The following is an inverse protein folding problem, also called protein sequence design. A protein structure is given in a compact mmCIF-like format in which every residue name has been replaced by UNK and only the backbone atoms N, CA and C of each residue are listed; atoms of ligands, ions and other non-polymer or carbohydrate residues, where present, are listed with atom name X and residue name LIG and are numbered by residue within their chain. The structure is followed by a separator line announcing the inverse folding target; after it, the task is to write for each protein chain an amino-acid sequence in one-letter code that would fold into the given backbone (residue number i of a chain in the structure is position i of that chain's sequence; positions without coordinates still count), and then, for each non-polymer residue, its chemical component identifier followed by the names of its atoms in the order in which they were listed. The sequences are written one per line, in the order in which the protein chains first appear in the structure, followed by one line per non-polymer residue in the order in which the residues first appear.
data_IF_242145250601
#
_entry.id   IF_242145250601
#
_cell.length_a   1.000
_cell.length_b   1.000
_cell.length_c   1.000
_cell.angle_alpha   90.00
_cell.angle_beta   90.00
_cell.angle_gamma   90.00
#
_symmetry.space_group_name_H-M   'P 1'
#
loop_
_entity.id
_entity.type
_entity.pdbx_description
1 polymer ?
#
# COMPACT_ATOMS: atom_id res chain seq x y z
N UNK A 1 -24.07 14.88 -43.62
CA UNK A 1 -23.87 13.64 -42.55
C UNK A 1 -21.70 14.23 -42.04
N UNK A 2 -22.21 14.53 -40.27
CA UNK A 2 -21.03 15.25 -40.02
C UNK A 2 -20.02 13.88 -40.06
N UNK A 3 -18.75 13.80 -40.45
CA UNK A 3 -17.42 12.77 -40.20
C UNK A 3 -16.94 12.56 -39.02
N UNK A 4 -17.37 11.26 -39.02
CA UNK A 4 -17.28 10.40 -37.22
C UNK A 4 -15.94 10.78 -37.02
N UNK A 5 -14.98 11.04 -37.89
CA UNK A 5 -13.69 11.23 -37.34
C UNK A 5 -13.27 12.57 -36.43
N UNK A 6 -14.15 13.92 -36.45
CA UNK A 6 -13.71 15.26 -35.92
C UNK A 6 -14.39 15.05 -34.37
N UNK A 7 -15.20 14.08 -34.14
CA UNK A 7 -15.17 13.83 -32.37
C UNK A 7 -14.33 13.30 -31.63
N UNK A 8 -13.74 12.56 -32.18
CA UNK A 8 -12.69 11.28 -31.79
C UNK A 8 -11.11 11.96 -31.98
N UNK A 9 -11.18 13.48 -32.98
CA UNK A 9 -9.64 13.90 -32.53
C UNK A 9 -10.19 15.34 -31.59
N UNK A 10 -10.97 15.80 -31.34
CA UNK A 10 -11.36 16.26 -29.87
C UNK A 10 -11.24 15.99 -28.72
N UNK A 11 -11.88 14.39 -28.74
CA UNK A 11 -11.44 13.95 -27.14
C UNK A 11 -9.98 13.84 -27.24
N UNK A 12 -9.05 13.30 -28.39
CA UNK A 12 -8.20 13.12 -28.13
C UNK A 12 -7.05 14.47 -28.22
N UNK A 13 -7.46 15.76 -28.10
CA UNK A 13 -7.27 16.80 -28.11
C UNK A 13 -7.15 17.35 -26.69
N UNK A 14 -8.29 16.83 -25.62
CA UNK A 14 -8.53 17.43 -25.09
C UNK A 14 -7.69 16.27 -23.99
N UNK A 15 -7.75 15.65 -24.36
CA UNK A 15 -6.75 13.92 -23.47
C UNK A 15 -5.19 14.89 -22.85
N UNK A 16 -4.73 15.33 -24.51
CA UNK A 16 -3.65 15.47 -24.69
C UNK A 16 -3.37 16.88 -23.64
N UNK A 17 -4.21 17.76 -23.79
CA UNK A 17 -4.25 18.94 -23.15
C UNK A 17 -4.06 18.98 -21.66
N UNK A 18 -5.03 17.90 -21.04
CA UNK A 18 -5.23 17.60 -19.74
C UNK A 18 -3.54 16.91 -18.86
N UNK A 19 -3.17 16.14 -20.10
CA UNK A 19 -1.61 15.40 -19.51
C UNK A 19 -0.97 16.41 -19.49
N UNK A 20 -0.50 17.97 -20.61
CA UNK A 20 0.47 18.54 -20.50
C UNK A 20 0.61 19.65 -19.66
N UNK A 21 -1.17 20.11 -18.81
CA UNK A 21 -1.25 20.42 -17.65
C UNK A 21 -0.92 19.80 -16.59
N UNK A 22 -1.18 19.14 -16.30
CA UNK A 22 -1.06 17.57 -15.63
C UNK A 22 1.17 17.73 -15.02
N UNK A 23 1.39 17.88 -16.12
CA UNK A 23 3.14 17.23 -15.81
C UNK A 23 3.85 18.69 -16.16
N UNK A 24 3.57 19.70 -16.39
CA UNK A 24 3.58 20.92 -16.45
C UNK A 24 3.37 21.51 -14.73
N UNK A 25 2.14 21.08 -14.19
CA UNK A 25 2.08 21.05 -13.10
C UNK A 25 2.92 20.56 -11.99
N UNK A 26 3.25 19.10 -12.50
CA UNK A 26 4.00 18.17 -11.45
C UNK A 26 5.65 19.17 -11.51
N UNK A 27 6.13 20.05 -12.57
CA UNK A 27 6.95 20.65 -12.81
C UNK A 27 7.18 21.71 -11.71
N UNK A 28 5.91 22.53 -12.37
CA UNK A 28 6.04 23.96 -11.47
C UNK A 28 5.76 23.83 -9.95
N UNK A 29 4.89 23.16 -9.41
CA UNK A 29 4.61 22.46 -8.08
C UNK A 29 6.11 22.24 -7.24
N UNK A 30 7.14 21.60 -7.91
CA UNK A 30 8.39 21.58 -7.30
C UNK A 30 9.45 22.63 -7.25
N UNK A 31 8.67 23.56 -7.90
CA UNK A 31 9.84 24.82 -8.49
C UNK A 31 9.43 26.35 -7.72
N UNK A 32 8.08 26.06 -7.70
CA UNK A 32 7.27 27.43 -6.92
C UNK A 32 8.09 27.73 -5.50
N UNK A 33 8.54 28.73 -5.24
CA UNK A 33 8.13 29.11 -3.70
C UNK A 33 6.85 29.11 -3.14
N UNK A 34 7.19 29.18 -1.84
CA UNK A 34 5.76 28.89 -1.03
C UNK A 34 6.08 30.47 -0.49
N UNK A 35 4.78 31.33 -0.80
CA UNK A 35 4.59 33.20 -1.04
C UNK A 35 3.75 33.34 0.31
N UNK A 36 3.73 32.81 1.53
CA UNK A 36 3.22 33.26 2.58
C UNK A 36 3.36 32.90 4.13
N UNK A 37 3.24 33.58 5.08
CA UNK A 37 3.40 33.16 6.25
C UNK A 37 3.18 31.43 6.49
N UNK A 38 2.18 31.51 6.13
CA UNK A 38 1.90 29.67 6.09
C UNK A 38 3.10 28.91 5.44
N UNK A 39 4.00 29.04 4.98
CA UNK A 39 5.27 28.91 4.10
C UNK A 39 6.11 27.66 5.34
N UNK A 40 6.49 28.84 6.60
CA UNK A 40 6.94 28.47 7.43
C UNK A 40 6.48 27.44 8.65
N UNK A 41 5.03 27.03 8.76
CA UNK A 41 4.39 25.60 9.25
C UNK A 41 4.56 24.94 8.29
N UNK A 42 4.28 24.87 7.07
CA UNK A 42 4.25 23.69 6.53
C UNK A 42 5.81 22.99 6.37
N UNK A 43 6.56 23.54 6.49
CA UNK A 43 7.90 23.18 7.08
C UNK A 43 8.03 21.68 8.20
N UNK A 44 7.18 22.29 9.42
CA UNK A 44 7.29 21.27 10.66
C UNK A 44 6.34 20.10 10.14
N UNK A 45 5.31 20.50 9.48
CA UNK A 45 4.26 19.10 9.08
C UNK A 45 4.61 17.47 9.59
N UNK A 46 6.28 17.42 8.54
CA UNK A 46 7.45 15.62 9.23
C UNK A 46 6.62 15.96 10.17
N UNK A 47 7.77 16.64 11.20
CA UNK A 47 7.36 16.69 12.57
C UNK A 47 6.41 16.68 13.96
N UNK A 48 4.95 17.53 12.98
CA UNK A 48 4.19 17.12 13.78
C UNK A 48 3.24 15.48 13.93
N UNK A 49 3.68 15.06 12.43
CA UNK A 49 3.03 14.04 12.10
C UNK A 49 4.22 12.67 12.92
N UNK A 50 5.54 13.03 13.01
CA UNK A 50 6.34 12.08 13.56
C UNK A 50 5.92 11.98 15.01
N UNK A 51 5.62 13.29 15.68
CA UNK A 51 5.13 13.97 16.58
C UNK A 51 3.83 12.74 17.42
N UNK A 52 3.21 13.13 16.55
CA UNK A 52 1.27 12.57 16.95
C UNK A 52 1.55 10.99 16.95
N UNK A 53 1.98 10.37 15.96
CA UNK A 53 2.10 9.02 15.68
C UNK A 53 2.84 8.49 16.92
N UNK A 54 3.99 9.07 17.78
CA UNK A 54 4.72 9.34 18.92
C UNK A 54 4.00 9.15 20.15
N UNK A 55 3.36 9.80 19.97
CA UNK A 55 2.44 10.22 21.17
C UNK A 55 0.92 9.23 21.07
N UNK A 56 0.36 8.76 19.98
CA UNK A 56 -1.13 7.91 20.22
C UNK A 56 -0.45 6.55 19.92
N UNK A 57 1.01 6.37 20.26
CA UNK A 57 1.28 4.42 19.71
C UNK A 57 2.51 4.82 21.12
N UNK A 58 2.73 5.60 22.21
CA UNK A 58 3.52 5.78 23.37
C UNK A 58 3.61 4.12 24.58
N UNK A 59 2.33 3.51 24.44
CA UNK A 59 1.88 3.01 25.17
C UNK A 59 2.30 1.27 24.98
N UNK A 60 2.58 1.11 23.36
CA UNK A 60 3.17 0.34 23.00
C UNK A 60 4.40 -0.07 23.60
N UNK A 61 5.29 0.48 23.70
CA UNK A 61 6.76 0.01 24.38
C UNK A 61 6.46 -0.46 25.62
N UNK A 62 5.65 -0.93 26.22
CA UNK A 62 5.13 -1.26 27.62
C UNK A 62 4.77 -2.74 27.26
N UNK A 63 4.00 -3.15 26.02
CA UNK A 63 3.63 -4.55 25.40
C UNK A 63 4.16 -5.61 25.38
N UNK A 64 4.01 -6.64 26.17
CA UNK A 64 4.78 -7.71 25.97
C UNK A 64 4.61 -8.62 24.96
N UNK A 65 5.64 -9.79 24.15
CA UNK A 65 5.09 -10.21 22.88
C UNK A 65 3.97 -11.56 23.01
N UNK A 66 3.25 -10.99 22.45
CA UNK A 66 1.75 -12.06 22.02
C UNK A 66 1.45 -12.72 21.36
N UNK A 67 0.61 -14.01 20.81
CA UNK A 67 0.38 -14.54 20.59
C UNK A 67 1.73 -14.96 19.49
N UNK A 68 1.50 -14.90 18.14
CA UNK A 68 2.75 -15.27 17.19
C UNK A 68 4.07 -14.68 17.57
N UNK A 69 3.83 -13.75 18.34
CA UNK A 69 5.09 -13.17 18.57
C UNK A 69 6.13 -14.45 19.05
N UNK A 70 5.35 -14.90 20.12
CA UNK A 70 6.26 -16.40 20.42
C UNK A 70 7.11 -17.71 19.75
N UNK A 71 6.40 -17.51 18.92
CA UNK A 71 6.78 -18.29 17.52
C UNK A 71 7.78 -17.77 16.98
N UNK A 72 7.57 -16.66 16.05
CA UNK A 72 8.07 -16.18 15.33
C UNK A 72 9.52 -15.33 15.41
N UNK A 73 9.14 -14.86 17.01
CA UNK A 73 10.54 -14.41 17.59
C UNK A 73 11.52 -15.30 18.59
N UNK A 74 10.58 -15.57 19.88
CA UNK A 74 11.15 -16.09 21.27
C UNK A 74 11.71 -17.37 20.64
N UNK A 75 10.75 -18.50 20.04
CA UNK A 75 10.91 -19.27 20.11
C UNK A 75 12.17 -20.06 18.28
N UNK A 76 12.02 -18.59 17.15
CA UNK A 76 12.21 -18.86 16.08
C UNK A 76 14.51 -18.58 16.31
N UNK A 77 15.05 -19.75 16.88
CA UNK A 77 16.21 -19.52 16.76
C UNK A 77 17.23 -18.92 15.91
N UNK A 78 16.92 -19.02 14.16
CA UNK A 78 17.27 -18.51 13.33
C UNK A 78 17.27 -16.65 13.28
N UNK A 79 16.88 -16.16 14.07
CA UNK A 79 17.26 -15.04 14.45
C UNK A 79 18.14 -14.49 15.24
N UNK A 80 19.11 -15.10 15.75
CA UNK A 80 20.44 -14.91 16.39
C UNK A 80 21.32 -14.93 15.82
N UNK A 81 21.10 -15.76 14.14
CA UNK A 81 21.97 -14.56 12.80
C UNK A 81 21.45 -13.76 12.03
N UNK A 82 22.73 -13.02 11.31
CA UNK A 82 22.54 -12.27 10.77
C UNK A 82 21.74 -12.29 9.34
N UNK A 83 22.53 -13.66 8.85
CA UNK A 83 22.61 -13.83 7.48
C UNK A 83 22.33 -15.58 7.59
N UNK A 84 21.48 -15.84 7.04
CA UNK A 84 21.01 -17.50 7.62
C UNK A 84 21.95 -18.19 6.22
N UNK A 85 22.71 -19.42 6.76
CA UNK A 85 23.60 -20.08 5.42
C UNK A 85 22.87 -20.83 4.49
N UNK A 86 20.96 -20.57 4.48
CA UNK A 86 20.30 -21.17 3.39
C UNK A 86 20.02 -20.26 2.64
N UNK A 87 19.17 -20.10 1.44
CA UNK A 87 18.77 -19.18 0.61
C UNK A 87 17.83 -18.39 0.88
N UNK A 88 17.37 -17.29 0.99
CA UNK A 88 16.42 -16.11 1.86
C UNK A 88 15.20 -17.09 1.35
N UNK A 89 14.21 -17.52 2.12
CA UNK A 89 13.35 -18.15 2.11
C UNK A 89 11.69 -16.82 2.38
N UNK A 90 10.77 -17.59 1.76
CA UNK A 90 9.62 -16.36 1.98
C UNK A 90 9.89 -15.27 3.44
N UNK A 91 9.38 -14.41 3.10
CA UNK A 91 9.35 -13.38 4.41
C UNK A 91 10.93 -12.95 4.77
N UNK A 92 12.19 -13.07 4.12
CA UNK A 92 13.20 -12.85 4.47
C UNK A 92 14.01 -11.42 4.86
N UNK A 93 13.39 -10.72 4.62
CA UNK A 93 13.56 -9.17 4.90
C UNK A 93 13.24 -8.79 6.19
N UNK A 94 11.88 -8.94 6.50
CA UNK A 94 11.57 -9.26 7.97
C UNK A 94 11.83 -9.87 8.85
N UNK A 95 12.74 -10.92 8.62
CA UNK A 95 13.49 -11.96 9.26
C UNK A 95 14.31 -10.96 9.75
N UNK A 96 15.32 -10.82 8.81
CA UNK A 96 16.21 -10.38 8.72
C UNK A 96 16.13 -8.88 9.70
N UNK A 97 14.66 -7.94 10.33
CA UNK A 97 14.92 -6.93 10.76
C UNK A 97 14.92 -6.92 12.60
N UNK A 98 14.21 -8.67 12.62
CA UNK A 98 13.98 -9.14 13.24
C UNK A 98 15.00 -9.39 13.91
N UNK A 99 15.98 -10.09 13.47
CA UNK A 99 17.31 -11.00 13.97
C UNK A 99 18.23 -9.17 14.18
N UNK A 100 17.79 -8.48 13.87
CA UNK A 100 18.86 -6.97 13.86
C UNK A 100 18.10 -6.76 15.16
N UNK A 101 16.58 -6.60 15.57
CA UNK A 101 16.37 -6.68 16.53
C UNK A 101 16.86 -7.38 17.77
N UNK A 102 16.93 -8.30 17.76
CA UNK A 102 17.68 -9.20 18.20
C UNK A 102 19.17 -8.84 18.92
N UNK A 103 19.96 -9.07 17.53
CA UNK A 103 21.32 -8.98 17.88
C UNK A 103 21.50 -7.42 18.73
N UNK A 104 20.54 -6.02 18.39
CA UNK A 104 20.52 -4.63 19.46
C UNK A 104 20.20 -5.04 20.57
N UNK A 105 19.01 -5.46 21.10
CA UNK A 105 18.45 -5.34 22.15
C UNK A 105 18.23 -6.92 22.78
N UNK A 106 18.71 -8.35 22.31
CA UNK A 106 17.60 -9.52 22.34
C UNK A 106 16.40 -9.39 22.20
N UNK A 107 15.30 -10.09 23.70
CA UNK A 107 14.75 -10.39 23.82
C UNK A 107 13.58 -9.35 24.18
N UNK A 108 14.25 -8.09 24.30
CA UNK A 108 13.51 -6.82 24.99
C UNK A 108 12.28 -6.23 23.83
N UNK A 109 11.32 -6.75 24.33
CA UNK A 109 10.22 -6.02 23.37
C UNK A 109 9.94 -4.45 23.10
N UNK A 110 10.49 -3.52 24.09
CA UNK A 110 10.80 -1.93 23.27
C UNK A 110 11.57 -1.94 22.37
N UNK A 111 12.37 -2.79 22.00
CA UNK A 111 13.12 -2.31 20.95
C UNK A 111 12.55 -2.63 19.95
N UNK A 112 11.86 -3.80 19.99
CA UNK A 112 10.73 -4.40 18.61
C UNK A 112 9.87 -2.80 18.57
N UNK A 113 9.32 -2.76 19.56
CA UNK A 113 8.30 -1.86 19.02
C UNK A 113 8.61 -0.13 18.56
N UNK A 114 9.89 -0.16 19.12
CA UNK A 114 10.34 1.26 18.47
C UNK A 114 10.69 1.16 16.83
N UNK A 115 11.52 -0.05 17.15
CA UNK A 115 11.30 0.12 14.74
C UNK A 115 10.25 -0.35 14.74
N UNK A 116 8.70 -0.69 14.99
CA UNK A 116 7.68 -0.74 14.34
C UNK A 116 7.13 0.13 14.12
N UNK A 117 6.95 1.15 15.46
CA UNK A 117 6.66 2.89 15.37
C UNK A 117 7.69 3.60 14.28
N UNK A 118 8.38 3.35 14.38
CA UNK A 118 9.38 4.07 13.16
C UNK A 118 8.97 3.63 11.85
N UNK A 119 8.94 2.54 11.31
CA UNK A 119 8.18 1.84 10.26
C UNK A 119 6.79 2.92 9.54
N UNK A 120 6.44 2.69 10.71
CA UNK A 120 4.99 3.98 10.48
C UNK A 120 4.96 4.77 10.30
N UNK A 121 5.32 5.84 11.79
CA UNK A 121 6.33 6.97 11.61
C UNK A 121 6.64 7.35 9.65
N UNK A 122 7.46 6.53 9.57
CA UNK A 122 8.38 6.57 8.21
C UNK A 122 7.05 6.35 6.94
N UNK A 123 6.26 5.56 7.35
CA UNK A 123 5.28 5.73 6.21
C UNK A 123 4.02 6.63 6.04
N UNK A 124 3.57 6.98 7.61
CA UNK A 124 2.92 8.22 6.90
C UNK A 124 3.65 9.61 6.63
N UNK A 125 5.21 9.62 6.97
CA UNK A 125 6.05 10.48 5.94
C UNK A 125 5.84 10.66 4.49
N UNK A 126 5.69 9.34 4.08
CA UNK A 126 6.29 8.92 2.63
C UNK A 126 4.91 9.10 2.24
N UNK A 127 3.38 9.02 2.83
CA UNK A 127 2.27 8.83 2.06
C UNK A 127 2.25 10.31 2.28
N UNK A 128 2.28 11.23 3.09
CA UNK A 128 2.25 13.08 3.05
C UNK A 128 3.00 13.22 1.79
N UNK A 129 4.07 12.82 1.54
CA UNK A 129 4.75 12.69 0.34
C UNK A 129 4.08 12.61 -0.95
N UNK A 130 3.33 11.11 -0.87
CA UNK A 130 2.74 10.90 -2.08
C UNK A 130 1.60 12.44 -2.36
N UNK A 131 0.84 12.73 -1.23
CA UNK A 131 -0.60 13.22 -1.20
C UNK A 131 -0.28 14.70 -1.44
N UNK A 132 1.01 15.00 -1.19
CA UNK A 132 1.29 16.60 -1.72
C UNK A 132 1.84 16.71 -2.98
N UNK A 133 2.24 15.55 -3.81
CA UNK A 133 2.92 15.82 -5.21
C UNK A 133 1.15 15.95 -5.37
N UNK A 134 0.45 14.45 -5.09
CA UNK A 134 -0.71 14.60 -6.47
C UNK A 134 -1.95 15.33 -6.21
N UNK A 135 -2.72 15.78 -5.10
CA UNK A 135 -3.65 16.46 -4.66
C UNK A 135 -3.89 17.78 -5.47
N UNK A 136 -3.04 18.04 -5.57
CA UNK A 136 -2.74 19.84 -6.61
C UNK A 136 -2.77 19.62 -7.71
N UNK A 137 -2.55 18.36 -8.17
CA UNK A 137 -1.99 18.56 -9.93
C UNK A 137 -3.11 17.13 -10.79
N UNK A 138 -3.33 16.18 -9.60
CA UNK A 138 -3.78 15.55 -10.34
C UNK A 138 -5.68 15.39 -9.60
N UNK A 139 -5.85 15.37 -8.12
CA UNK A 139 -6.91 15.46 -7.75
C UNK A 139 -8.11 16.82 -7.77
N UNK A 140 -6.88 17.95 -7.78
CA UNK A 140 -7.84 18.95 -7.45
C UNK A 140 -6.87 19.78 -8.09
N UNK A 141 -6.68 19.59 -9.68
CA UNK A 141 -5.79 20.87 -10.57
C UNK A 141 -5.74 22.55 -10.20
N UNK A 142 -7.24 23.05 -9.63
CA UNK A 142 -7.25 24.65 -9.42
C UNK A 142 -6.80 24.79 -8.09
N UNK A 143 -6.42 23.88 -6.99
CA UNK A 143 -6.22 24.43 -5.37
C UNK A 143 -5.05 25.36 -5.38
N UNK A 144 -4.59 25.74 -4.65
CA UNK A 144 -3.24 26.32 -4.16
C UNK A 144 -2.60 25.61 -4.03
N UNK A 145 -1.64 25.28 -3.88
CA UNK A 145 0.20 24.39 -3.24
C UNK A 145 -0.21 24.70 -1.96
N UNK A 146 -0.05 25.61 -1.17
CA UNK A 146 -0.27 25.55 0.39
C UNK A 146 -1.33 24.89 0.84
N UNK A 147 -2.82 24.86 0.11
CA UNK A 147 -3.74 24.24 0.51
C UNK A 147 -3.59 22.37 0.21
N UNK A 148 -2.76 22.32 -0.91
CA UNK A 148 -2.79 20.72 -1.40
C UNK A 148 -1.83 20.41 0.31
N UNK A 149 -1.19 21.34 0.62
CA UNK A 149 -0.09 20.77 1.16
C UNK A 149 -0.59 20.90 2.72
N UNK A 150 -1.70 21.66 3.31
CA UNK A 150 -2.45 21.60 4.51
C UNK A 150 -3.50 20.05 3.91
N UNK A 151 -4.40 19.77 3.24
CA UNK A 151 -5.03 18.78 2.98
C UNK A 151 -4.36 17.40 3.21
N UNK A 152 -2.71 17.41 2.34
CA UNK A 152 -2.01 16.36 2.55
C UNK A 152 -1.43 16.00 3.68
N UNK A 153 -1.36 16.91 4.59
CA UNK A 153 -0.81 16.93 6.46
C UNK A 153 -2.05 16.16 7.03
N UNK A 154 -2.87 16.99 6.91
CA UNK A 154 -4.19 16.61 7.65
C UNK A 154 -4.90 14.76 7.19
N UNK A 155 -4.55 14.47 6.41
CA UNK A 155 -5.13 13.47 5.37
C UNK A 155 -4.02 12.36 6.10
N UNK A 156 -2.86 12.77 5.80
CA UNK A 156 -1.75 11.59 6.30
C UNK A 156 -1.79 11.84 7.52
N UNK A 157 -1.84 12.83 8.66
CA UNK A 157 -2.90 12.71 9.97
C UNK A 157 -3.74 11.82 10.40
N UNK A 158 -4.66 11.94 9.62
CA UNK A 158 -6.17 10.81 9.99
C UNK A 158 -5.58 9.55 9.69
N UNK A 159 -4.70 9.20 8.78
CA UNK A 159 -4.62 7.75 8.56
C UNK A 159 -3.45 7.51 9.39
N UNK A 160 -2.25 8.09 9.55
CA UNK A 160 -1.23 7.88 11.01
C UNK A 160 -1.86 7.30 12.30
N UNK A 161 -2.83 8.05 12.93
CA UNK A 161 -3.58 8.25 13.95
C UNK A 161 -4.66 6.94 14.34
N UNK A 162 -5.34 7.11 12.66
CA UNK A 162 -6.71 5.80 12.81
C UNK A 162 -5.82 4.09 13.46
N UNK A 163 -7.42 3.94 14.46
CA UNK A 163 -7.03 3.28 15.55
C UNK A 163 -7.21 1.92 14.77
N UNK A 164 -7.25 1.19 13.08
CA UNK A 164 -6.88 0.10 12.60
C UNK A 164 -5.21 -0.10 12.15
N UNK A 165 -4.84 1.22 12.41
CA UNK A 165 -3.45 0.71 12.42
C UNK A 165 -2.57 -0.04 13.85
N UNK A 166 -3.56 0.08 14.90
CA UNK A 166 -2.91 -0.29 16.27
C UNK A 166 -2.32 -1.88 15.93
N UNK A 167 -3.40 -2.54 15.42
CA UNK A 167 -3.21 -4.00 15.11
C UNK A 167 -1.47 -4.03 14.51
N UNK A 168 -1.07 -3.27 13.06
CA UNK A 168 -0.13 -3.20 12.71
C UNK A 168 0.97 -2.58 13.22
N UNK A 169 0.80 -1.68 14.53
CA UNK A 169 1.81 -0.99 14.80
C UNK A 169 2.23 -1.50 15.91
N UNK A 170 1.69 -1.89 17.32
CA UNK A 170 1.78 -2.41 18.16
C UNK A 170 1.81 -4.07 17.95
N UNK A 171 1.20 -5.06 17.54
CA UNK A 171 1.51 -6.45 17.42
C UNK A 171 2.45 -6.61 16.34
N UNK A 172 3.82 -6.92 17.31
CA UNK A 172 5.27 -6.86 17.17
C UNK A 172 5.71 -7.51 15.26
N UNK A 173 5.07 -9.12 15.12
CA UNK A 173 5.25 -9.77 14.12
C UNK A 173 4.15 -9.03 13.27
N UNK A 174 3.13 -8.52 13.34
CA UNK A 174 2.67 -7.45 12.32
C UNK A 174 3.77 -6.49 11.06
N UNK A 175 5.01 -6.38 11.96
CA UNK A 175 6.26 -6.00 11.15
C UNK A 175 6.18 -6.21 9.39
N UNK A 176 5.95 -7.54 9.15
CA UNK A 176 5.51 -7.82 7.60
C UNK A 176 4.33 -7.12 7.01
N UNK A 177 3.64 -7.10 7.50
CA UNK A 177 2.66 -5.78 7.18
C UNK A 177 3.12 -4.69 6.90
N UNK A 178 3.80 -4.25 7.98
CA UNK A 178 4.01 -2.52 8.17
C UNK A 178 5.01 -2.21 7.34
N UNK A 179 5.90 -3.26 7.09
CA UNK A 179 7.29 -3.08 6.17
C UNK A 179 6.83 -2.96 4.68
N UNK A 180 5.96 -4.10 4.25
CA UNK A 180 5.32 -4.09 3.31
C UNK A 180 4.91 -2.99 2.72
N UNK A 181 3.49 -2.61 3.10
CA UNK A 181 2.70 -1.36 3.37
C UNK A 181 3.69 0.17 3.13
N UNK A 182 5.21 -0.15 3.85
CA UNK A 182 6.05 0.92 4.04
C UNK A 182 6.58 1.16 2.30
N UNK A 183 7.28 0.02 2.09
CA UNK A 183 8.03 -0.20 0.69
C UNK A 183 6.96 -0.12 -0.54
N UNK A 184 5.69 -0.90 -0.26
CA UNK A 184 4.43 -0.37 -1.36
C UNK A 184 4.20 1.10 -1.40
N UNK A 185 3.98 1.98 -0.34
CA UNK A 185 4.06 3.61 -0.66
C UNK A 185 5.54 4.18 -0.64
N UNK A 186 6.89 3.65 -0.75
CA UNK A 186 7.79 4.40 -1.17
C UNK A 186 8.10 3.79 -2.95
N UNK A 187 7.37 2.54 -3.02
CA UNK A 187 7.24 2.14 -4.71
C UNK A 187 6.39 3.39 -5.47
N UNK A 188 5.26 3.40 -4.97
CA UNK A 188 4.41 4.60 -5.28
C UNK A 188 4.79 5.58 -5.60
N UNK A 189 6.12 6.10 -4.53
CA UNK A 189 6.22 7.65 -4.06
C UNK A 189 7.30 7.69 -5.23
N UNK A 190 7.92 6.22 -5.60
CA UNK A 190 8.98 6.83 -6.34
C UNK A 190 8.95 6.50 -7.83
N UNK A 191 7.66 5.98 -8.08
CA UNK A 191 6.89 6.18 -9.45
C UNK A 191 6.56 7.62 -9.41
N UNK A 192 5.56 8.12 -8.78
CA UNK A 192 5.58 9.55 -8.16
C UNK A 192 6.50 10.25 -8.94
N UNK A 193 7.54 10.66 -8.64
CA UNK A 193 8.70 11.16 -8.63
C UNK A 193 9.63 11.01 -9.72
N UNK A 194 9.58 9.49 -10.21
CA UNK A 194 10.40 9.71 -11.51
C UNK A 194 9.22 10.29 -12.88
N UNK A 195 8.12 10.68 -12.73
CA UNK A 195 7.78 10.90 -13.99
C UNK A 195 8.15 12.55 -13.82
N UNK A 196 8.12 12.91 -12.90
CA UNK A 196 8.32 14.55 -12.87
C UNK A 196 10.26 14.94 -13.08
N UNK A 197 10.88 13.90 -12.72
CA UNK A 197 12.35 14.30 -12.70
C UNK A 197 12.94 13.83 -13.73
N UNK A 198 14.23 14.76 -14.30
CA UNK A 198 15.32 14.54 -14.67
C UNK A 198 15.84 13.39 -14.87
N UNK A 199 16.29 13.17 -13.55
CA UNK A 199 17.04 11.47 -12.82
C UNK A 199 15.95 10.43 -13.24
N UNK A 200 14.60 10.25 -13.90
CA UNK A 200 13.81 9.15 -13.64
C UNK A 200 14.45 7.67 -13.54
N UNK A 201 15.16 7.61 -13.83
CA UNK A 201 16.22 6.32 -13.76
C UNK A 201 16.24 6.09 -12.22
N UNK A 202 17.09 6.79 -11.85
CA UNK A 202 17.55 6.87 -10.44
C UNK A 202 16.11 6.49 -9.12
N UNK A 203 15.19 6.92 -9.38
CA UNK A 203 13.87 6.86 -8.88
C UNK A 203 12.98 5.35 -9.41
N UNK A 204 12.97 5.29 -10.58
CA UNK A 204 12.39 3.78 -11.01
C UNK A 204 13.40 2.84 -10.51
N UNK A 205 14.70 2.98 -10.13
CA UNK A 205 15.47 2.43 -9.55
C UNK A 205 15.12 1.99 -7.98
N UNK A 206 15.33 3.04 -7.33
CA UNK A 206 14.65 3.39 -5.59
C UNK A 206 13.15 2.62 -5.62
N UNK A 207 12.39 2.86 -6.98
CA UNK A 207 11.11 2.32 -6.52
C UNK A 207 11.36 0.42 -7.05
N UNK A 208 12.21 0.08 -7.50
CA UNK A 208 12.18 -1.14 -7.81
C UNK A 208 12.70 -1.72 -6.64
N UNK A 209 13.85 -1.35 -6.09
CA UNK A 209 14.23 -1.83 -5.03
C UNK A 209 13.65 -2.02 -3.80
N UNK A 210 12.62 -0.94 -3.69
CA UNK A 210 11.62 -0.81 -2.40
C UNK A 210 10.71 -2.07 -2.85
N UNK A 211 10.22 -2.62 -4.10
CA UNK A 211 9.79 -3.50 -4.29
C UNK A 211 9.93 -5.06 -4.20
N UNK A 212 11.14 -4.74 -4.27
CA UNK A 212 11.87 -6.06 -4.11
C UNK A 212 11.91 -6.46 -2.51
N UNK A 213 12.33 -5.54 -2.12
CA UNK A 213 12.56 -5.89 -0.26
C UNK A 213 11.03 -5.74 0.20
N UNK A 214 10.19 -5.10 -0.10
CA UNK A 214 8.37 -5.55 0.18
C UNK A 214 7.89 -7.14 -0.35
N UNK A 215 8.37 -7.54 -1.29
CA UNK A 215 8.06 -8.93 -1.63
C UNK A 215 9.17 -9.68 -0.36
N UNK A 216 10.41 -9.85 0.05
CA UNK A 216 10.99 -9.98 0.98
C UNK A 216 10.02 -9.64 2.38
N UNK A 217 9.22 -9.19 2.39
CA UNK A 217 8.33 -8.67 3.79
C UNK A 217 7.12 -9.45 3.77
N UNK A 218 5.95 -9.66 2.65
CA UNK A 218 5.04 -10.32 2.23
C UNK A 218 4.64 -10.09 0.73
N UNK A 219 4.10 -10.86 0.38
CA UNK A 219 4.05 -11.31 -0.95
C UNK A 219 2.53 -10.66 -1.51
N UNK A 220 2.00 -9.99 -0.56
CA UNK A 220 0.60 -9.11 -1.22
C UNK A 220 0.97 -7.99 -1.58
N UNK A 221 2.49 -7.70 -1.60
CA UNK A 221 3.13 -6.46 -2.19
C UNK A 221 2.18 -6.09 -3.98
N UNK A 222 2.37 -7.58 -4.42
CA UNK A 222 2.05 -7.74 -5.85
C UNK A 222 0.91 -7.16 -6.07
N UNK A 223 -0.47 -6.30 -5.36
CA UNK A 223 -1.40 -5.84 -5.77
C UNK A 223 -0.84 -3.96 -6.04
N UNK A 224 0.44 -3.67 -5.48
CA UNK A 224 0.55 -2.52 -5.77
C UNK A 224 1.16 -1.81 -7.06
N UNK A 225 2.19 -2.72 -8.02
CA UNK A 225 2.01 -2.47 -9.22
C UNK A 225 1.07 -2.45 -9.89
N UNK A 226 -0.11 -3.17 -9.99
CA UNK A 226 -1.44 -3.00 -10.80
C UNK A 226 -1.92 -1.34 -10.21
N UNK A 227 -2.05 -1.10 -9.34
CA UNK A 227 -2.28 0.37 -8.30
C UNK A 227 -1.70 1.47 -9.39
N UNK A 228 -0.17 1.24 -9.06
CA UNK A 228 0.88 1.93 -9.90
C UNK A 228 0.20 2.03 -11.50
N UNK A 229 -0.12 1.21 -12.10
CA UNK A 229 -0.63 0.87 -13.79
C UNK A 229 -2.27 1.59 -13.59
N UNK A 230 -2.62 0.89 -13.04
CA UNK A 230 -4.52 1.98 -12.67
C UNK A 230 -3.80 3.70 -12.40
N UNK A 231 -2.95 4.30 -11.90
CA UNK A 231 -2.77 5.59 -11.42
C UNK A 231 -1.88 5.97 -13.17
N UNK A 232 -0.81 4.92 -13.36
CA UNK A 232 -0.53 5.50 -15.24
C UNK A 232 -1.70 5.76 -16.21
N UNK A 233 -2.48 4.88 -16.54
CA UNK A 233 -3.20 4.72 -17.37
C UNK A 233 -5.00 5.96 -17.38
N UNK A 234 -4.87 6.26 -15.90
CA UNK A 234 -5.95 7.29 -15.37
C UNK A 234 -5.25 8.68 -15.61
N UNK A 235 -4.26 8.96 -15.56
CA UNK A 235 -3.63 10.37 -15.23
C UNK A 235 -2.50 10.55 -15.81
N UNK A 236 -1.53 9.37 -16.57
CA UNK A 236 -1.16 10.17 -17.22
C UNK A 236 -0.53 9.40 -18.46
N UNK A 237 -1.47 8.48 -18.88
CA UNK A 237 -0.78 7.71 -20.43
C UNK A 237 -2.05 8.22 -21.33
N UNK A 238 -2.60 9.58 -21.17
CA UNK A 238 -3.00 10.29 -22.10
C UNK A 238 -3.07 11.15 -23.31
N UNK A 239 -1.56 11.29 -23.49
CA UNK A 239 -0.39 12.34 -23.83
C UNK A 239 0.54 11.82 -24.22
N UNK A 240 1.60 11.47 -23.88
CA UNK A 240 2.94 11.14 -23.75
C UNK A 240 4.05 9.79 -24.12
N UNK A 241 4.13 9.75 -25.72
CA UNK A 241 5.71 8.76 -25.75
C UNK A 241 6.64 9.27 -24.98
N UNK A 242 7.07 10.37 -24.73
CA UNK A 242 7.84 10.78 -23.30
C UNK A 242 7.78 9.85 -22.65
N UNK A 243 8.96 9.57 -22.05
CA UNK A 243 9.09 8.04 -20.97
C UNK A 243 8.19 6.73 -21.40
N UNK A 244 7.23 6.62 -21.93
CA UNK A 244 6.72 6.03 -22.11
C UNK A 244 7.93 4.40 -22.30
N UNK A 245 8.79 4.62 -23.23
CA UNK A 245 9.92 3.00 -22.98
C UNK A 245 10.59 2.95 -21.40
N UNK A 246 11.00 4.11 -20.64
CA UNK A 246 11.15 3.73 -19.44
C UNK A 246 10.07 3.32 -18.35
N UNK A 247 8.96 3.93 -18.26
CA UNK A 247 7.75 3.40 -17.94
C UNK A 247 7.43 1.41 -18.40
N UNK A 248 7.61 1.67 -19.73
CA UNK A 248 7.79 -0.42 -19.50
C UNK A 248 8.81 -0.98 -19.52
N UNK A 249 9.87 -0.42 -19.16
CA UNK A 249 10.78 -1.20 -18.80
C UNK A 249 11.01 -1.07 -17.42
N UNK A 250 10.49 0.05 -16.61
CA UNK A 250 10.11 0.04 -15.22
C UNK A 250 8.86 -1.60 -14.60
N UNK A 251 8.00 -1.41 -15.67
CA UNK A 251 6.89 -2.73 -15.50
C UNK A 251 7.51 -4.01 -15.40
N UNK A 252 8.89 -4.32 -16.83
CA UNK A 252 9.23 -5.16 -16.81
C UNK A 252 9.95 -5.74 -16.19
N UNK A 253 11.43 -4.49 -15.31
CA UNK A 253 11.75 -4.82 -13.88
C UNK A 253 10.58 -5.34 -12.85
N UNK A 254 9.57 -4.50 -12.56
CA UNK A 254 8.82 -4.98 -11.43
C UNK A 254 8.31 -6.65 -11.91
N UNK A 255 7.91 -6.96 -12.65
CA UNK A 255 7.37 -8.36 -13.31
C UNK A 255 8.43 -9.47 -13.10
N UNK A 256 9.68 -9.00 -13.31
CA UNK A 256 10.82 -9.62 -13.03
C UNK A 256 11.11 -10.15 -11.48
N UNK A 257 11.04 -8.67 -10.81
CA UNK A 257 11.12 -9.10 -9.79
C UNK A 257 9.85 -9.92 -8.60
N UNK A 258 8.78 -9.93 -9.30
CA UNK A 258 7.22 -10.83 -8.91
C UNK A 258 7.75 -12.31 -8.66
N UNK A 259 8.54 -12.89 -9.70
CA UNK A 259 8.85 -13.79 -9.76
C UNK A 259 10.12 -14.54 -8.65
N UNK A 260 10.28 -13.67 -8.11
CA UNK A 260 11.31 -14.07 -6.19
C UNK A 260 10.41 -14.61 -5.82
N UNK A 261 8.81 -14.45 -5.96
CA UNK A 261 7.36 -15.12 -4.93
C UNK A 261 7.08 -16.45 -5.46
N UNK A 262 7.70 -16.33 -6.64
CA UNK A 262 7.58 -17.88 -7.00
C UNK A 262 7.09 -19.51 -5.98
N UNK A 263 8.60 -19.62 -5.47
CA UNK A 263 8.60 -20.41 -4.05
C UNK A 263 6.95 -20.72 -3.65
N UNK A 264 6.55 -19.28 -2.94
CA UNK A 264 5.68 -18.94 -1.98
C UNK A 264 4.51 -19.48 -2.54
N UNK A 265 4.11 -19.17 -4.20
CA UNK A 265 2.69 -19.41 -5.11
C UNK A 265 3.06 -20.76 -4.91
N UNK A 266 4.18 -21.65 -5.63
CA UNK A 266 4.30 -22.79 -5.79
C UNK A 266 3.21 -23.83 -4.31
N UNK A 267 4.48 -23.14 -3.02
CA UNK A 267 3.54 -23.73 -1.60
C UNK A 267 1.93 -23.51 -1.69
N UNK A 268 1.65 -22.59 -2.08
CA UNK A 268 0.07 -22.16 -1.89
C UNK A 268 -0.79 -22.83 -2.71
N UNK A 269 -0.49 -23.14 -4.12
CA UNK A 269 -0.88 -23.99 -4.65
C UNK A 269 -0.97 -25.61 -4.55
N UNK A 270 0.12 -25.84 -3.92
CA UNK A 270 0.61 -27.54 -3.76
C UNK A 270 0.32 -28.02 -2.20
N UNK A 271 0.67 -27.64 -1.45
CA UNK A 271 0.75 -27.85 -0.10
C UNK A 271 -1.15 -27.99 0.33
N UNK A 272 -0.75 -29.44 0.98
CA UNK A 272 -2.36 -29.91 1.52
C UNK A 272 -1.72 -31.09 2.64
N UNK A 273 -3.41 -30.66 3.70
CA UNK A 273 -2.82 -31.39 4.70
C UNK A 273 -3.13 -30.89 6.16
N UNK A 274 -3.23 -30.60 7.54
CA UNK A 274 -3.26 -30.60 8.89
C UNK A 274 -2.51 -29.24 9.20
N UNK A 275 -1.75 -29.43 8.87
CA UNK A 275 -0.61 -28.29 9.32
C UNK A 275 -0.54 -27.11 8.63
N UNK A 276 -1.07 -27.32 7.25
CA UNK A 276 -0.80 -26.13 5.99
C UNK A 276 -1.87 -24.80 6.91
N UNK A 277 -1.13 -23.57 6.27
CA UNK A 277 -1.83 -22.67 7.05
C UNK A 277 -2.62 -21.88 5.90
N UNK A 278 -1.88 -22.16 5.21
CA UNK A 278 -2.65 -21.29 3.63
C UNK A 278 -2.52 -22.16 2.21
N UNK A 279 -3.36 -22.06 1.01
CA UNK A 279 -3.39 -22.40 0.41
C UNK A 279 -4.45 -23.54 -0.09
N UNK A 280 -4.82 -23.94 -1.43
CA UNK A 280 -5.90 -24.67 -2.30
C UNK A 280 -6.31 -25.90 -1.25
N UNK A 281 -5.25 -26.73 -0.80
CA UNK A 281 -5.41 -28.03 -0.37
C UNK A 281 -5.46 -27.88 1.48
N UNK A 282 -5.87 -26.47 1.98
CA UNK A 282 -6.38 -26.48 3.34
C UNK A 282 -7.28 -26.98 3.52
N UNK A 283 -7.25 -27.68 4.73
CA UNK A 283 -8.61 -28.67 5.66
C UNK A 283 -9.54 -28.02 6.00
N UNK A 284 -10.66 -28.18 6.10
CA UNK A 284 -12.09 -27.19 6.81
C UNK A 284 -12.63 -26.45 6.03
N UNK A 285 -12.26 -25.30 4.99
CA UNK A 285 -13.14 -25.34 4.05
C UNK A 285 -12.56 -24.82 2.59
N UNK A 286 -12.90 -25.01 1.67
CA UNK A 286 -12.87 -24.78 0.07
C UNK A 286 -12.51 -23.58 -0.28
N UNK A 287 -11.79 -23.55 -1.47
CA UNK A 287 -11.65 -22.56 -2.05
C UNK A 287 -12.95 -21.48 -2.33
N UNK A 288 -13.85 -22.56 -2.84
CA UNK A 288 -15.44 -21.79 -3.53
C UNK A 288 -16.22 -21.36 -1.77
N UNK A 289 -15.84 -21.89 -0.86
CA UNK A 289 -16.54 -21.21 0.34
C UNK A 289 -15.75 -20.26 0.91
N UNK A 290 -14.63 -19.85 0.31
CA UNK A 290 -13.61 -19.04 0.74
C UNK A 290 -13.43 -18.02 0.25
N UNK A 291 -14.08 -18.10 -0.92
CA UNK A 291 -14.08 -16.74 -1.76
C UNK A 291 -15.91 -16.32 -1.63
N UNK A 292 -16.53 -17.02 -1.42
CA UNK A 292 -17.89 -16.70 -0.66
C UNK A 292 -18.31 -16.04 0.19
N UNK A 293 -16.97 -16.10 1.37
CA UNK A 293 -16.89 -15.18 2.45
C UNK A 293 -16.32 -14.00 1.86
N UNK A 294 -15.63 -13.49 1.22
CA UNK A 294 -14.35 -12.41 1.19
C UNK A 294 -15.52 -10.94 0.62
N UNK A 295 -17.11 -11.32 0.05
CA UNK A 295 -17.33 -9.98 -0.17
C UNK A 295 -18.08 -9.64 1.40
N UNK A 296 -18.27 -10.46 2.27
CA UNK A 296 -18.46 -10.01 3.55
C UNK A 296 -17.42 -9.08 4.77
N UNK A 297 -15.81 -9.96 4.22
CA UNK A 297 -15.34 -9.56 4.77
C UNK A 297 -14.30 -8.46 4.45
N UNK A 298 -14.51 -7.66 3.14
CA UNK A 298 -14.26 -6.95 2.46
C UNK A 298 -15.78 -5.42 3.23
N UNK A 299 -17.08 -5.83 3.03
CA UNK A 299 -17.85 -5.12 4.09
C UNK A 299 -17.07 -4.62 5.14
N UNK A 300 -16.59 -5.51 5.87
CA UNK A 300 -15.92 -5.60 6.98
C UNK A 300 -15.15 -4.60 7.28
N UNK A 301 -13.81 -4.54 6.51
CA UNK A 301 -12.91 -3.71 6.00
C UNK A 301 -13.42 -2.37 6.11
N UNK A 302 -14.27 -1.91 4.77
CA UNK A 302 -15.10 -0.97 4.87
C UNK A 302 -15.48 -0.20 5.56
N UNK A 303 -16.93 -0.65 6.85
CA UNK A 303 -17.09 -0.69 7.91
C UNK A 303 -15.68 -0.28 8.74
N UNK A 304 -14.89 -0.86 8.99
CA UNK A 304 -13.69 -0.29 10.30
C UNK A 304 -12.91 0.49 9.71
N UNK A 305 -12.93 0.68 8.64
CA UNK A 305 -12.44 2.15 8.03
C UNK A 305 -12.95 3.52 8.27
N UNK A 306 -14.61 3.08 8.66
CA UNK A 306 -15.32 4.54 9.15
C UNK A 306 -15.58 4.52 10.69
N UNK A 307 -15.40 3.40 11.00
CA UNK A 307 -15.93 3.12 12.30
C UNK A 307 -15.09 1.92 12.76
N UNK A 308 -14.01 2.27 13.78
CA UNK A 308 -12.86 1.17 13.84
C UNK A 308 -13.05 0.39 15.26
N UNK A 309 -14.82 -0.13 15.48
CA UNK A 309 -14.94 -0.77 16.39
C UNK A 309 -15.83 -1.91 16.22
N UNK A 310 -16.23 -3.34 17.11
CA UNK A 310 -14.89 -3.29 18.14
C UNK A 310 -13.90 -3.86 17.08
N UNK A 311 -12.63 -3.77 17.47
CA UNK A 311 -11.19 -3.65 16.98
C UNK A 311 -10.61 -5.26 17.68
N UNK A 312 -10.65 -6.63 17.13
CA UNK A 312 -10.16 -7.65 17.73
C UNK A 312 -9.08 -8.38 16.81
N UNK A 313 -8.05 -8.90 17.65
CA UNK A 313 -6.73 -8.97 17.01
C UNK A 313 -7.05 -10.34 16.43
N UNK A 314 -8.29 -11.01 16.12
CA UNK A 314 -8.90 -12.11 15.75
C UNK A 314 -10.32 -12.12 15.89
N UNK A 315 -10.80 -12.22 13.74
CA UNK A 315 -11.92 -12.23 13.71
C UNK A 315 -12.95 -13.54 13.86
N UNK A 316 -12.92 -14.31 14.59
CA UNK A 316 -14.27 -15.52 14.41
C UNK A 316 -15.39 -15.10 13.36
N UNK A 317 -15.14 -16.26 12.28
CA UNK A 317 -16.57 -16.45 11.30
C UNK A 317 -17.43 -17.37 11.96
N UNK A 318 -17.71 -16.39 13.64
CA UNK A 318 -18.82 -17.51 14.39
C UNK A 318 -20.22 -17.67 13.62
N UNK A 319 -20.49 -16.58 12.90
CA UNK A 319 -21.74 -16.67 12.27
C UNK A 319 -21.84 -17.46 10.77
N UNK A 320 -22.55 -17.93 10.30
CA UNK A 320 -22.55 -18.35 9.10
C UNK A 320 -22.49 -16.72 8.25
N UNK A 321 -21.91 -16.07 7.42
CA UNK A 321 -21.78 -14.96 6.73
C UNK A 321 -22.45 -15.14 5.66
N UNK A 322 -23.91 -14.78 5.74
CA UNK A 322 -25.08 -14.89 4.62
C UNK A 322 -24.25 -14.20 3.12
N UNK A 323 -23.70 -14.94 2.67
CA UNK A 323 -22.62 -14.39 1.05
C UNK A 323 -23.84 -13.37 0.92
N UNK A 324 -24.86 -13.33 0.41
CA UNK A 324 -25.58 -12.35 -0.14
C UNK A 324 -25.63 -10.76 0.31
N UNK A 325 -25.31 -10.52 1.73
CA UNK A 325 -25.49 -9.87 2.35
C UNK A 325 -24.41 -8.60 1.99
N UNK A 326 -23.14 -9.68 1.60
CA UNK A 326 -21.70 -8.85 1.24
C UNK A 326 -21.71 -8.41 0.06
N UNK A 327 -22.31 -9.69 -1.43
CA UNK A 327 -22.01 -9.72 -2.74
C UNK A 327 -22.46 -8.10 -2.89
N UNK A 328 -24.01 -7.93 -2.78
CA UNK A 328 -24.81 -7.03 -3.48
C UNK A 328 -23.93 -5.62 -3.31
N UNK A 329 -23.74 -5.08 -2.06
CA UNK A 329 -23.19 -3.61 -1.86
C UNK A 329 -21.18 -3.39 -2.44
N UNK A 330 -21.19 -5.11 -2.17
CA UNK A 330 -19.51 -4.68 -2.84
C UNK A 330 -19.92 -4.70 -4.48
N UNK A 331 -20.56 -5.81 -5.08
CA UNK A 331 -20.45 -5.43 -6.54
C UNK A 331 -21.26 -4.11 -6.75
N UNK A 332 -22.03 -3.88 -6.46
CA UNK A 332 -22.62 -2.38 -6.32
C UNK A 332 -21.50 -1.08 -6.57
N UNK A 333 -20.45 -1.23 -5.30
CA UNK A 333 -19.35 -0.35 -5.20
C UNK A 333 -18.70 -0.58 -6.35
N UNK A 334 -18.04 -1.89 -6.52
CA UNK A 334 -17.10 -2.02 -7.73
C UNK A 334 -17.70 -1.62 -9.10
N UNK A 335 -19.39 -1.59 -9.35
CA UNK A 335 -19.84 -1.38 -10.62
C UNK A 335 -19.61 0.25 -10.56
N UNK A 336 -19.91 1.02 -9.80
CA UNK A 336 -19.91 1.91 -8.97
C UNK A 336 -18.31 2.94 -9.65
N UNK A 337 -17.24 2.66 -8.80
CA UNK A 337 -16.13 2.51 -9.11
C UNK A 337 -15.82 2.39 -10.25
N UNK A 338 -15.84 1.52 -11.65
CA UNK A 338 -15.99 1.44 -12.85
C UNK A 338 -16.73 2.57 -13.68
N UNK A 339 -18.09 2.59 -13.26
CA UNK A 339 -18.80 3.91 -13.55
C UNK A 339 -18.33 5.52 -13.52
N UNK A 340 -17.46 5.59 -12.29
CA UNK A 340 -16.31 6.55 -11.63
C UNK A 340 -15.39 6.82 -12.70
N UNK A 341 -14.52 5.72 -14.03
CA UNK A 341 -13.71 6.42 -14.72
C UNK A 341 -14.28 7.30 -15.40
N UNK A 342 -15.02 7.63 -16.16
CA UNK A 342 -15.61 8.48 -17.31
C UNK A 342 -16.05 9.72 -16.21
N UNK A 343 -16.66 10.15 -15.11
CA UNK A 343 -16.94 10.74 -14.37
C UNK A 343 -16.82 11.86 -13.61
N UNK A 344 -15.65 10.81 -12.82
CA UNK A 344 -14.51 11.39 -11.78
C UNK A 344 -12.97 10.45 -11.50
N UNK A 345 -12.04 10.89 -12.30
CA UNK A 345 -10.82 9.06 -11.97
C UNK A 345 -10.16 9.29 -10.71
N UNK A 346 -10.43 10.59 -10.20
CA UNK A 346 -9.95 10.39 -8.77
C UNK A 346 -10.58 9.76 -7.92
N UNK A 347 -12.29 9.52 -7.83
CA UNK A 347 -13.03 8.72 -7.01
C UNK A 347 -12.74 7.26 -7.47
N UNK A 348 -12.42 6.80 -8.97
CA UNK A 348 -12.67 5.56 -9.29
C UNK A 348 -11.11 4.89 -9.12
N UNK A 349 -10.08 6.12 -9.12
CA UNK A 349 -8.92 5.41 -8.78
C UNK A 349 -8.78 4.58 -7.29
N UNK A 350 -9.54 5.87 -6.36
CA UNK A 350 -9.54 5.70 -4.84
C UNK A 350 -10.23 3.99 -4.59
N UNK A 351 -11.23 3.73 -5.19
CA UNK A 351 -11.93 2.70 -4.79
C UNK A 351 -11.76 1.57 -5.83
N UNK A 352 -11.13 1.78 -6.73
CA UNK A 352 -10.50 0.57 -7.86
C UNK A 352 -9.03 -0.04 -6.98
N UNK A 353 -8.39 0.79 -6.32
CA UNK A 353 -7.47 0.66 -5.15
C UNK A 353 -7.96 -0.26 -4.68
N UNK A 354 -8.83 0.25 -3.33
CA UNK A 354 -8.94 -0.72 -2.51
C UNK A 354 -9.43 -2.20 -2.62
N UNK A 355 -10.01 -2.75 -4.15
CA UNK A 355 -10.19 -3.79 -4.55
C UNK A 355 -8.83 -4.53 -5.06
N UNK A 356 -8.35 -3.93 -5.58
CA UNK A 356 -6.95 -3.91 -6.43
C UNK A 356 -6.00 -4.53 -5.26
N UNK A 357 -5.81 -3.97 -4.00
CA UNK A 357 -4.76 -4.02 -3.46
C UNK A 357 -5.36 -5.19 -1.80
N UNK A 358 -7.03 -5.98 -2.05
CA UNK A 358 -7.11 -6.58 -1.42
C UNK A 358 -7.12 -8.02 -2.07
N UNK A 359 -7.13 -8.02 -3.67
CA UNK A 359 -7.39 -9.12 -4.59
C UNK A 359 -6.16 -9.99 -4.11
N UNK A 360 -4.77 -9.64 -3.86
CA UNK A 360 -4.42 -10.68 -3.34
C UNK A 360 -3.92 -11.63 -2.20
N UNK A 361 -5.04 -11.11 -1.38
CA UNK A 361 -5.45 -11.50 0.20
C UNK A 361 -6.96 -12.02 0.32
N UNK A 362 -7.56 -11.10 -0.54
CA UNK A 362 -9.18 -11.79 -0.65
C UNK A 362 -9.65 -12.56 -1.98
N UNK A 363 -9.09 -13.57 -2.40
CA UNK A 363 -8.72 -14.47 -3.49
C UNK A 363 -9.64 -15.94 -3.18
N UNK A 364 -9.50 -16.38 -4.19
CA UNK A 364 -9.77 -17.96 -3.72
C UNK A 364 -9.23 -18.87 -2.86
N UNK A 365 -7.80 -18.05 -2.39
CA UNK A 365 -6.51 -18.93 -1.95
C UNK A 365 -7.64 -19.18 -1.01
N UNK A 366 -7.17 -20.15 0.23
CA UNK A 366 -7.94 -19.72 1.51
C UNK A 366 -6.66 -19.71 2.74
N UNK A 367 -7.18 -18.53 3.54
CA UNK A 367 -5.86 -18.59 4.49
C UNK A 367 -6.49 -18.66 5.90
N UNK A 368 -5.86 -19.30 6.61
CA UNK A 368 -6.55 -19.31 8.56
C UNK A 368 -6.22 -18.70 8.85
#
# INVERSE_FOLDING_TARGET
MRPFGAGLQQVKRQGENVVEVTLKGFAASERAPYKSHAAGLICFFPLFLIAAVTAVYWNAFSVPFIYDDKTWILANRSLHELLPASPPGPRWFSKFTFALNYKLDNYNPTGYHIFNLLIHAGSALVYYGILRRTLGVVFFPSIRRETASVLAFFSALLWAVHPLHTESVTYIVQRHESLMGLFGLLLFYSFVRAVSSSRSYLWYGAGALAYLLGLGCKEVIVGVPVVILLYDSLFLSSGRRKGAKARVWFYAVLCLCTLTVWPSMDYLLTASGENVSAGLGLKGITPLEYAALQPGVMMKYLRLAVWPHPLNIHYYVSEPVRPLFGIIPITAVFIFAVFMIKKNRAAAFLLLSFFLLLAPSSSIVPLK
#
